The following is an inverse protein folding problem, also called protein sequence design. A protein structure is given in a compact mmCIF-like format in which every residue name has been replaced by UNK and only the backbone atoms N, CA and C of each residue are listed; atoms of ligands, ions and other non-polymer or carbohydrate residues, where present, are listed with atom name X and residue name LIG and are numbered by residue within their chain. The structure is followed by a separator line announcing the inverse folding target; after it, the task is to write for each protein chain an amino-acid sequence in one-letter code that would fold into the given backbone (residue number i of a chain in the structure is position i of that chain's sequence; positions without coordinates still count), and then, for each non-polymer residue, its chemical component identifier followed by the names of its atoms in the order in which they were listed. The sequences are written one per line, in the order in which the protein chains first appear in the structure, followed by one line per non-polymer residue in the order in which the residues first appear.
data_IF_328263275671
#
_entry.id   IF_328263275671
#
_cell.length_a   1.000
_cell.length_b   1.000
_cell.length_c   1.000
_cell.angle_alpha   90.00
_cell.angle_beta   90.00
_cell.angle_gamma   90.00
#
_symmetry.space_group_name_H-M   'P 1'
#
loop_
_entity.id
_entity.type
_entity.pdbx_description
1 polymer ?
#
# COMPACT_ATOMS: atom_id res chain seq x y z
N UNK A 1 5.96 -8.73 12.10
CA UNK A 1 5.56 -8.00 10.55
C UNK A 1 7.33 -7.22 10.77
N UNK A 2 7.97 -7.55 10.00
CA UNK A 2 9.41 -7.05 9.71
C UNK A 2 9.25 -5.36 9.47
N UNK A 3 8.48 -4.48 10.06
CA UNK A 3 8.38 -3.04 9.59
C UNK A 3 9.86 -2.49 9.54
N UNK A 4 10.76 -2.57 10.19
CA UNK A 4 12.26 -2.13 10.20
C UNK A 4 12.72 -2.50 9.05
N UNK A 5 12.77 -3.82 8.46
CA UNK A 5 13.52 -4.23 7.43
C UNK A 5 12.64 -3.70 5.84
N UNK A 6 11.45 -3.46 5.92
CA UNK A 6 10.54 -2.25 4.88
C UNK A 6 11.20 -0.83 4.86
N UNK A 7 11.91 -0.03 6.54
CA UNK A 7 12.44 1.26 6.17
C UNK A 7 13.46 1.02 5.70
N UNK A 8 14.37 0.05 6.04
CA UNK A 8 15.48 -0.01 5.63
C UNK A 8 15.41 -0.23 4.22
N UNK A 9 14.86 -1.15 3.47
CA UNK A 9 14.96 -1.03 2.12
C UNK A 9 14.26 0.12 1.31
N UNK A 10 13.56 0.83 2.13
CA UNK A 10 12.66 2.17 1.40
C UNK A 10 13.77 3.18 1.55
N UNK A 11 14.46 3.39 2.70
CA UNK A 11 16.14 4.29 2.84
C UNK A 11 17.34 3.90 1.77
N UNK A 12 17.26 2.73 1.11
CA UNK A 12 18.35 2.52 0.22
C UNK A 12 17.37 2.14 -1.05
N UNK A 13 16.35 2.38 -1.56
CA UNK A 13 15.52 2.26 -2.75
C UNK A 13 16.01 3.66 -3.56
N UNK A 14 15.66 3.53 -4.63
CA UNK A 14 15.93 4.18 -5.91
C UNK A 14 14.81 5.65 -5.73
N UNK A 15 15.12 6.95 -5.96
CA UNK A 15 14.01 7.87 -5.99
C UNK A 15 12.56 7.37 -6.68
N UNK A 16 12.23 6.59 -7.34
CA UNK A 16 11.51 5.76 -8.11
C UNK A 16 10.65 4.58 -7.42
N UNK A 17 11.60 3.93 -6.91
CA UNK A 17 11.13 3.10 -5.29
C UNK A 17 10.43 3.80 -4.51
N UNK A 18 11.15 4.60 -3.94
CA UNK A 18 10.61 5.92 -2.57
C UNK A 18 9.28 6.01 -3.16
N UNK A 19 9.12 7.07 -4.05
CA UNK A 19 8.10 7.27 -4.57
C UNK A 19 6.26 6.58 -4.85
N UNK A 20 6.87 5.29 -5.38
CA UNK A 20 5.96 4.78 -4.98
C UNK A 20 5.85 3.68 -3.91
N UNK A 21 6.48 3.75 -3.46
CA UNK A 21 6.16 3.19 -1.79
C UNK A 21 5.39 4.41 -0.80
N UNK A 22 5.69 5.18 -0.83
CA UNK A 22 4.89 6.84 -0.71
C UNK A 22 3.62 6.66 -1.36
N UNK A 23 3.39 7.03 -2.58
CA UNK A 23 1.94 6.65 -2.45
C UNK A 23 1.08 5.61 -2.18
N UNK A 24 1.52 4.16 -2.38
CA UNK A 24 1.51 3.11 -1.49
C UNK A 24 0.56 3.32 -0.11
N UNK A 25 1.58 4.21 0.45
CA UNK A 25 1.36 4.65 2.12
C UNK A 25 0.34 5.53 1.99
N UNK A 26 0.46 6.28 1.13
CA UNK A 26 -1.08 7.59 1.31
C UNK A 26 -2.13 6.35 1.28
N UNK A 27 -2.43 6.00 -0.29
CA UNK A 27 -3.75 5.11 -0.30
C UNK A 27 -4.29 4.46 0.46
N UNK A 28 -2.85 3.34 1.54
CA UNK A 28 -3.33 2.73 2.25
C UNK A 28 -3.82 3.41 3.50
N UNK A 29 -3.18 4.44 4.12
CA UNK A 29 -3.56 5.22 4.94
C UNK A 29 -4.94 5.62 4.77
N UNK A 30 -5.07 6.49 3.35
CA UNK A 30 -6.76 6.98 3.47
C UNK A 30 -7.57 6.23 3.46
N UNK A 31 -7.34 4.68 2.82
CA UNK A 31 -8.29 3.67 3.03
C UNK A 31 -8.60 3.05 4.56
N UNK A 32 -7.32 3.14 5.40
CA UNK A 32 -7.63 2.77 6.57
C UNK A 32 -8.00 3.50 8.11
N UNK A 33 -8.12 5.12 7.57
CA UNK A 33 -8.64 6.22 8.55
C UNK A 33 -10.17 6.58 7.81
N UNK A 34 -10.73 6.42 6.75
CA UNK A 34 -12.22 6.43 6.26
C UNK A 34 -12.05 7.87 5.43
N UNK A 35 -13.46 8.09 5.22
CA UNK A 35 -13.74 8.74 4.14
C UNK A 35 -12.93 10.11 4.03
N UNK A 36 -12.52 10.64 4.49
CA UNK A 36 -11.76 11.75 4.14
C UNK A 36 -10.89 12.94 5.51
N UNK A 37 -9.77 13.33 5.05
CA UNK A 37 -8.69 13.49 6.02
C UNK A 37 -7.92 14.90 5.54
N UNK A 38 -7.81 16.03 6.64
CA UNK A 38 -6.85 16.83 6.22
C UNK A 38 -5.38 16.42 5.72
N UNK A 39 -5.18 17.36 4.89
CA UNK A 39 -3.54 17.21 4.69
C UNK A 39 -2.76 16.92 5.42
N UNK A 40 -2.85 17.96 6.28
CA UNK A 40 -1.76 18.22 7.76
C UNK A 40 -1.78 17.32 8.50
N UNK A 41 -2.90 16.87 8.44
CA UNK A 41 -2.98 15.27 9.84
C UNK A 41 -2.41 13.68 8.81
N UNK A 42 -3.06 13.80 7.80
CA UNK A 42 -2.17 12.39 6.83
C UNK A 42 -0.51 12.09 6.97
N UNK A 43 0.37 13.76 6.88
CA UNK A 43 1.45 13.53 7.64
C UNK A 43 1.90 13.02 8.68
N UNK A 44 1.15 13.71 9.80
CA UNK A 44 1.30 12.84 11.56
C UNK A 44 1.30 11.36 11.45
N UNK A 45 -0.05 10.81 10.33
CA UNK A 45 -0.83 10.20 10.43
C UNK A 45 0.31 9.05 9.73
N UNK A 46 0.79 9.62 8.96
CA UNK A 46 1.60 8.37 8.45
C UNK A 46 3.46 8.10 8.95
N UNK A 47 3.28 9.08 9.71
CA UNK A 47 4.93 9.43 10.32
C UNK A 47 4.77 8.60 12.14
N UNK A 48 3.47 8.87 12.19
CA UNK A 48 2.92 8.02 13.15
C UNK A 48 2.94 6.29 13.66
N UNK A 49 2.25 6.02 12.59
CA UNK A 49 1.78 4.55 11.79
C UNK A 49 2.83 3.91 11.19
N UNK A 50 3.38 4.23 10.50
CA UNK A 50 5.06 3.97 9.63
C UNK A 50 5.85 4.22 10.19
N UNK A 51 6.59 4.41 11.40
CA UNK A 51 7.86 5.13 11.64
C UNK A 51 8.82 5.72 10.95
N UNK A 52 8.43 6.25 10.15
CA UNK A 52 8.96 6.92 9.11
C UNK A 52 9.39 8.30 9.01
N UNK A 53 10.11 8.99 8.49
CA UNK A 53 10.16 10.57 8.55
C UNK A 53 9.79 11.38 7.11
N UNK A 54 8.98 11.26 6.31
CA UNK A 54 8.74 12.12 5.27
C UNK A 54 8.59 13.45 5.24
N UNK A 55 9.20 14.31 4.79
CA UNK A 55 8.73 15.83 4.94
C UNK A 55 7.55 16.36 4.23
N UNK A 56 6.78 17.28 4.37
CA UNK A 56 5.14 17.43 4.42
C UNK A 56 5.49 17.71 2.90
N UNK A 57 6.20 18.48 2.41
CA UNK A 57 6.27 18.64 1.10
C UNK A 57 6.76 17.42 -0.14
N UNK A 58 7.50 16.66 0.77
CA UNK A 58 7.91 15.23 -0.16
C UNK A 58 6.12 14.87 -0.24
N UNK A 59 5.09 14.39 0.42
CA UNK A 59 3.84 14.10 0.96
C UNK A 59 2.98 14.95 -0.04
N UNK A 60 3.15 16.34 0.07
CA UNK A 60 2.13 16.95 -0.60
C UNK A 60 2.34 17.15 -2.23
N UNK A 61 3.51 16.68 -2.84
CA UNK A 61 4.01 16.41 -4.25
C UNK A 61 3.55 14.88 -4.48
N UNK A 62 3.53 13.75 -3.99
CA UNK A 62 2.66 12.72 -4.23
C UNK A 62 1.26 12.74 -3.96
N UNK A 63 0.96 13.78 -3.22
CA UNK A 63 -0.86 14.26 -3.16
C UNK A 63 -1.08 14.56 -4.55
N UNK A 64 -0.23 15.46 -5.19
CA UNK A 64 -0.74 16.26 -6.52
C UNK A 64 -0.47 15.67 -7.32
N UNK A 65 0.17 14.47 -7.56
CA UNK A 65 0.19 13.30 -8.31
C UNK A 65 -0.64 12.10 -8.85
N UNK A 66 -0.84 11.91 -7.34
CA UNK A 66 -2.39 11.07 -6.68
C UNK A 66 -3.55 11.83 -7.47
N UNK A 67 -3.86 13.40 -7.06
CA UNK A 67 -4.90 14.06 -8.03
C UNK A 67 -4.66 13.91 -9.05
N UNK A 68 -4.09 13.98 -9.96
CA UNK A 68 -3.86 14.35 -11.52
C UNK A 68 -4.05 13.11 -12.11
N UNK A 69 -3.57 11.91 -11.37
CA UNK A 69 -4.04 10.48 -12.25
C UNK A 69 -5.54 10.01 -11.31
N UNK A 70 -6.37 10.93 -10.79
CA UNK A 70 -7.57 10.40 -10.38
C UNK A 70 -7.49 9.48 -9.07
N UNK A 71 -6.50 9.26 -8.58
CA UNK A 71 -6.56 8.46 -7.59
C UNK A 71 -6.94 8.23 -5.79
N UNK A 72 -7.06 9.68 -5.68
CA UNK A 72 -6.95 10.70 -5.15
C UNK A 72 -8.00 12.27 -5.34
N UNK A 73 -8.69 12.27 -3.88
CA UNK A 73 -9.78 13.40 -4.38
C UNK A 73 -10.16 14.18 -2.93
N UNK A 74 -10.54 15.97 -3.28
CA UNK A 74 -10.64 16.97 -2.54
C UNK A 74 -11.91 16.42 -2.17
N UNK A 75 -12.40 16.69 -1.27
CA UNK A 75 -14.15 16.82 -0.69
C UNK A 75 -14.17 18.70 -0.49
N UNK A 76 -15.62 18.79 -0.27
CA UNK A 76 -16.31 20.35 -0.18
C UNK A 76 -15.31 20.85 0.44
N UNK A 77 -15.00 20.02 1.75
CA UNK A 77 -14.44 20.80 2.78
C UNK A 77 -12.61 20.31 2.89
N UNK A 78 -12.34 20.71 1.68
CA UNK A 78 -10.99 20.66 1.53
C UNK A 78 -10.38 19.14 2.20
N UNK A 79 -11.09 18.24 2.30
CA UNK A 79 -10.33 16.92 2.55
C UNK A 79 -9.83 15.87 1.83
N UNK A 80 -9.07 15.12 1.82
CA UNK A 80 -8.29 14.04 1.10
C UNK A 80 -9.06 13.03 0.99
N UNK A 81 -9.37 12.12 -0.17
CA UNK A 81 -9.84 11.13 -0.01
C UNK A 81 -9.92 10.15 -0.89
N UNK A 82 -10.50 8.63 -0.76
CA UNK A 82 -9.81 7.70 -1.88
C UNK A 82 -11.24 7.92 -2.75
N UNK A 83 -11.70 7.44 -3.70
CA UNK A 83 -13.04 7.64 -4.52
C UNK A 83 -13.25 6.32 -4.35
N UNK A 84 -14.29 5.66 -4.58
CA UNK A 84 -14.84 4.56 -4.42
C UNK A 84 -14.56 3.35 -5.80
N UNK A 85 -14.30 3.94 -6.72
CA UNK A 85 -13.82 3.63 -8.06
C UNK A 85 -12.44 3.00 -7.47
N UNK A 86 -11.09 3.62 -6.86
CA UNK A 86 -10.16 2.97 -6.55
C UNK A 86 -10.11 2.15 -4.90
N UNK A 87 -10.70 2.43 -4.57
CA UNK A 87 -11.39 1.47 -3.62
C UNK A 87 -11.44 0.32 -3.71
N UNK A 88 -12.46 0.19 -4.59
CA UNK A 88 -12.86 -1.53 -5.00
C UNK A 88 -11.43 -1.76 -6.14
N UNK A 89 -10.81 -0.80 -7.02
CA UNK A 89 -9.33 -1.30 -7.64
C UNK A 89 -8.56 -1.83 -6.22
N UNK A 90 -7.93 -1.25 -5.23
CA UNK A 90 -7.48 -1.79 -4.21
C UNK A 90 -7.91 -3.34 -3.57
N UNK A 91 -9.10 -3.41 -3.60
CA UNK A 91 -9.96 -4.64 -2.93
C UNK A 91 -10.00 -5.75 -3.86
N UNK A 92 -9.63 -5.45 -5.48
CA UNK A 92 -9.86 -6.90 -6.21
C UNK A 92 -8.27 -6.72 -6.05
N UNK A 93 -7.28 -6.21 -6.43
CA UNK A 93 -5.71 -6.11 -5.80
C UNK A 93 -5.51 -6.99 -5.12
N UNK A 94 -5.79 -6.93 -3.70
CA UNK A 94 -5.76 -7.68 -2.68
C UNK A 94 -6.11 -8.90 -2.70
N UNK A 95 -7.68 -9.26 -3.75
CA UNK A 95 -7.99 -10.80 -3.81
C UNK A 95 -7.62 -10.93 -4.56
N UNK A 96 -7.00 -10.43 -5.72
CA UNK A 96 -5.64 -11.34 -6.60
C UNK A 96 -4.86 -11.78 -5.92
N UNK A 97 -3.90 -10.86 -4.98
CA UNK A 97 -3.21 -11.62 -4.28
C UNK A 97 -3.37 -12.67 -3.47
N UNK A 98 -4.01 -13.02 -2.85
CA UNK A 98 -4.49 -14.04 -1.72
C UNK A 98 -5.09 -14.98 -2.72
N UNK A 99 -6.02 -15.19 -3.97
CA UNK A 99 -5.78 -16.02 -4.70
C UNK A 99 -4.41 -16.60 -5.24
N UNK A 100 -3.44 -15.84 -5.97
CA UNK A 100 -2.17 -16.37 -6.38
C UNK A 100 -1.06 -17.04 -5.26
N UNK A 101 -1.43 -16.83 -4.10
CA UNK A 101 -0.74 -16.88 -2.79
C UNK A 101 -1.55 -18.28 -2.50
N UNK A 102 -2.42 -18.76 -2.80
CA UNK A 102 -3.24 -20.14 -2.38
C UNK A 102 -2.84 -21.10 -3.43
N UNK A 103 -3.01 -20.33 -5.07
CA UNK A 103 -2.48 -21.54 -5.93
C UNK A 103 -1.07 -21.89 -5.68
N UNK A 104 -0.27 -21.08 -5.04
CA UNK A 104 1.15 -21.64 -4.88
C UNK A 104 1.48 -22.77 -3.85
N UNK A 105 0.61 -22.50 -2.93
CA UNK A 105 0.63 -23.00 -1.47
C UNK A 105 0.13 -24.68 -2.01
N UNK A 106 -1.16 -24.68 -3.26
CA UNK A 106 -1.61 -25.93 -3.46
C UNK A 106 -1.11 -26.80 -4.37
N UNK A 107 0.25 -25.79 -5.28
CA UNK A 107 1.03 -26.78 -6.17
C UNK A 107 2.18 -26.93 -5.24
N UNK A 108 2.84 -26.85 -4.35
CA UNK A 108 3.73 -27.23 -3.17
C UNK A 108 3.17 -28.64 -2.49
N UNK A 109 2.00 -28.40 -2.04
CA UNK A 109 1.32 -29.42 -1.14
C UNK A 109 1.34 -31.04 -2.58
N UNK A 110 0.90 -30.67 -3.59
CA UNK A 110 0.92 -31.93 -4.74
C UNK A 110 2.21 -32.19 -5.11
N UNK A 111 3.03 -31.56 -5.07
CA UNK A 111 4.14 -32.11 -5.00
C UNK A 111 5.14 -32.83 -4.12
N UNK A 112 4.83 -32.04 -2.61
CA UNK A 112 5.43 -33.52 -1.73
C UNK A 112 4.42 -34.33 -1.11
N UNK A 113 3.17 -34.72 -1.80
CA UNK A 113 2.72 -35.96 -1.50
C UNK A 113 3.10 -36.31 -2.71
N UNK A 114 3.10 -36.09 -3.64
CA UNK A 114 3.84 -37.25 -4.62
C UNK A 114 5.22 -37.59 -4.80
N UNK A 115 5.85 -37.06 -3.69
CA UNK A 115 7.26 -36.96 -3.33
C UNK A 115 7.41 -37.93 -2.25
N UNK A 116 6.72 -38.38 -1.13
CA UNK A 116 6.09 -38.95 -0.21
C UNK A 116 5.29 -40.05 -0.73
N UNK A 117 4.44 -40.37 -1.48
CA UNK A 117 4.31 -41.39 -1.86
C UNK A 117 5.22 -42.54 -3.34
N UNK A 118 6.48 -41.58 -2.99
CA UNK A 118 7.57 -42.83 -4.09
C UNK A 118 8.30 -43.33 -3.20
N UNK A 119 8.40 -43.51 -1.93
CA UNK A 119 9.33 -44.16 -0.99
C UNK A 119 8.50 -45.10 -0.11
N UNK A 120 7.52 -45.16 -0.47
CA UNK A 120 6.68 -46.82 0.10
C UNK A 120 7.42 -48.23 -0.83
#
# INVERSE_FOLDING_TARGET
MNLEKIIHTLNLASSDTRDETLKSIIECSLDSYGEQIEESNLSELINSDFGIKFHEAEITEIIIHLKDQGRVKWSSENKLYLPDERKQELLKINLELSEKKQTRKLKLSKIVDKIAGTFE
#
